data_IF_483205892489
#
_entry.id   IF_483205892489
#
_cell.length_a   1.000
_cell.length_b   1.000
_cell.length_c   1.000
_cell.angle_alpha   90.00
_cell.angle_beta   90.00
_cell.angle_gamma   90.00
#
_symmetry.space_group_name_H-M   'P 1'
#
loop_
_entity.id
_entity.type
_entity.pdbx_description
1 polymer ?
#
# COMPACT_ATOMS: atom_id res chain seq x y z
N UNK A 1 -13.09 8.74 -12.49
CA UNK A 1 -13.19 7.55 -11.71
C UNK A 1 -13.15 6.22 -12.47
N UNK A 2 -12.79 5.89 -13.69
CA UNK A 2 -12.38 4.70 -14.72
C UNK A 2 -11.52 4.01 -14.03
N UNK A 3 -10.10 4.30 -13.78
CA UNK A 3 -9.08 3.89 -12.85
C UNK A 3 -9.72 3.19 -11.95
N UNK A 4 -10.48 3.33 -10.84
CA UNK A 4 -11.17 2.91 -9.82
C UNK A 4 -12.11 2.14 -10.11
N UNK A 5 -12.97 1.88 -11.16
CA UNK A 5 -13.30 0.73 -11.69
C UNK A 5 -12.82 -0.29 -12.03
N UNK A 6 -11.47 -0.26 -12.88
CA UNK A 6 -10.69 -1.24 -12.93
C UNK A 6 -10.24 -2.23 -11.65
N UNK A 7 -10.59 -1.69 -10.72
CA UNK A 7 -10.20 -2.56 -9.40
C UNK A 7 -11.30 -3.17 -8.80
N UNK A 8 -12.18 -3.09 -9.03
CA UNK A 8 -13.14 -3.43 -8.40
C UNK A 8 -13.41 -5.00 -7.69
N UNK A 9 -13.04 -5.54 -8.90
CA UNK A 9 -13.11 -6.81 -8.77
C UNK A 9 -12.34 -7.60 -7.23
N UNK A 10 -10.97 -6.83 -7.46
CA UNK A 10 -9.85 -6.93 -6.20
C UNK A 10 -10.24 -6.30 -5.12
N UNK A 11 -11.36 -5.09 -5.34
CA UNK A 11 -11.47 -4.38 -3.62
C UNK A 11 -12.67 -4.83 -3.35
N UNK A 12 -13.58 -5.66 -4.11
CA UNK A 12 -14.51 -5.89 -3.51
C UNK A 12 -15.92 -5.04 -4.02
N UNK A 13 -17.41 -5.48 -3.94
CA UNK A 13 -18.10 -4.43 -4.68
C UNK A 13 -19.05 -3.40 -3.78
N UNK A 14 -18.71 -3.71 -2.29
CA UNK A 14 -19.07 -2.50 -1.03
C UNK A 14 -17.68 -1.71 -0.70
N UNK A 15 -16.61 -2.25 -0.87
CA UNK A 15 -15.16 -1.40 -0.39
C UNK A 15 -15.29 -0.31 -1.49
N UNK A 16 -15.67 -1.04 -2.82
CA UNK A 16 -15.28 0.08 -4.20
C UNK A 16 -16.81 1.14 -4.30
N UNK A 17 -17.56 0.64 -3.75
CA UNK A 17 -19.09 1.95 -3.86
C UNK A 17 -18.14 2.69 -2.93
N UNK A 18 -18.06 2.24 -1.39
CA UNK A 18 -17.89 3.11 -0.63
C UNK A 18 -16.62 4.22 -0.79
N UNK A 19 -15.81 3.88 -1.42
CA UNK A 19 -14.27 4.50 -2.07
C UNK A 19 -14.26 5.53 -3.42
N UNK A 20 -15.63 4.94 -3.86
CA UNK A 20 -16.31 5.73 -5.04
C UNK A 20 -17.01 6.90 -4.82
N UNK A 21 -17.43 6.95 -3.95
CA UNK A 21 -18.55 8.04 -3.21
C UNK A 21 -17.73 8.94 -2.06
N UNK A 22 -16.36 8.55 -1.73
CA UNK A 22 -15.75 9.63 -0.69
C UNK A 22 -14.53 10.39 -1.77
N UNK A 23 -14.42 9.54 -2.98
CA UNK A 23 -13.64 10.28 -3.87
C UNK A 23 -14.18 10.90 -4.99
N UNK A 24 -15.67 10.84 -4.74
CA UNK A 24 -16.54 11.75 -5.85
C UNK A 24 -16.77 12.76 -5.21
N UNK A 25 -17.32 12.68 -3.84
CA UNK A 25 -16.98 13.94 -2.80
C UNK A 25 -16.06 15.38 -2.53
N UNK A 26 -14.55 13.96 -2.49
CA UNK A 26 -13.49 14.74 -2.66
C UNK A 26 -13.26 15.51 -3.95
N UNK A 27 -13.49 14.84 -5.22
CA UNK A 27 -13.40 15.74 -6.44
C UNK A 27 -14.08 17.10 -6.50
N UNK A 28 -15.13 17.16 -5.95
CA UNK A 28 -16.36 18.21 -6.53
C UNK A 28 -15.58 19.03 -5.25
N UNK A 29 -15.17 18.80 -4.04
CA UNK A 29 -14.71 19.91 -3.10
C UNK A 29 -14.01 21.34 -3.47
N UNK A 30 -13.82 22.20 -3.38
CA UNK A 30 -12.84 23.15 -3.53
C UNK A 30 -10.98 22.74 -3.34
N UNK A 31 -11.00 21.86 -3.67
CA UNK A 31 -9.55 21.30 -3.51
C UNK A 31 -8.72 21.19 -1.68
N UNK A 32 -10.13 20.82 -1.17
CA UNK A 32 -9.78 20.10 0.28
C UNK A 32 -8.92 18.99 0.67
N UNK A 33 -7.52 19.27 1.28
CA UNK A 33 -6.92 18.03 0.97
C UNK A 33 -7.36 17.11 1.85
N UNK A 34 -7.70 17.42 2.97
CA UNK A 34 -8.38 16.05 3.87
C UNK A 34 -9.14 14.92 3.35
N UNK A 35 -10.28 15.82 2.80
CA UNK A 35 -11.27 14.97 1.45
C UNK A 35 -10.52 14.09 1.07
N UNK A 36 -9.41 14.69 0.20
CA UNK A 36 -8.18 13.82 -0.51
C UNK A 36 -7.80 12.45 0.24
N UNK A 37 -7.26 12.63 1.28
CA UNK A 37 -6.39 11.66 2.62
C UNK A 37 -7.39 10.54 2.40
N UNK A 38 -9.12 10.23 2.50
CA UNK A 38 -9.63 9.75 2.96
C UNK A 38 -9.82 8.07 1.73
N UNK A 39 -10.04 8.70 0.46
CA UNK A 39 -10.05 8.07 -0.27
C UNK A 39 -8.41 7.55 -0.58
N UNK A 40 -6.92 8.27 -0.67
CA UNK A 40 -5.93 7.58 -0.55
C UNK A 40 -5.59 6.88 0.25
N UNK A 41 -5.55 6.79 1.78
CA UNK A 41 -5.54 5.66 2.56
C UNK A 41 -6.40 4.62 2.63
N UNK A 42 -7.85 4.73 2.04
CA UNK A 42 -8.51 3.54 1.46
C UNK A 42 -8.09 2.20 0.41
N UNK A 43 -7.30 3.68 -0.62
CA UNK A 43 -6.81 2.47 -1.81
C UNK A 43 -5.40 2.22 -1.01
N UNK A 44 -4.28 2.84 -0.15
CA UNK A 44 -3.29 2.42 0.42
C UNK A 44 -3.66 1.07 1.18
N UNK A 45 -4.95 1.00 1.63
CA UNK A 45 -4.58 0.12 3.08
C UNK A 45 -5.37 -1.15 2.21
N UNK A 46 -6.37 -0.46 1.46
CA UNK A 46 -7.35 -1.99 1.45
C UNK A 46 -7.28 -2.81 -0.39
N UNK A 47 -6.23 -1.91 -1.02
CA UNK A 47 -5.98 -2.47 -2.19
C UNK A 47 -4.18 -2.71 -2.55
N UNK A 48 -3.08 -1.41 -2.51
CA UNK A 48 -1.88 -1.89 -2.15
C UNK A 48 -1.72 -2.73 -1.54
N UNK A 49 -1.61 -2.48 -0.10
CA UNK A 49 -0.88 -3.38 0.79
C UNK A 49 -1.47 -4.92 0.58
N UNK A 50 -2.70 -5.01 0.67
CA UNK A 50 -2.75 -6.69 0.39
C UNK A 50 -1.70 -7.24 -1.24
N UNK A 51 -1.99 -6.21 -1.82
CA UNK A 51 -1.27 -6.53 -3.02
C UNK A 51 0.41 -6.63 -3.18
N UNK A 52 1.17 -5.80 -2.28
CA UNK A 52 2.17 -5.71 -2.29
C UNK A 52 2.98 -6.72 -1.19
N UNK A 53 1.65 -6.97 -0.13
CA UNK A 53 2.58 -8.63 0.91
C UNK A 53 1.90 -9.79 0.25
N UNK A 54 1.18 -10.06 -0.97
CA UNK A 54 0.89 -11.07 -1.84
C UNK A 54 2.24 -10.94 -2.93
N UNK A 55 2.69 -10.13 -3.35
CA UNK A 55 4.08 -9.41 -4.30
C UNK A 55 5.02 -10.02 -3.68
N UNK A 56 5.21 -10.02 -2.36
CA UNK A 56 6.66 -10.25 -1.27
C UNK A 56 6.58 -11.06 -1.02
N UNK A 57 5.31 -12.30 -0.64
CA UNK A 57 5.30 -13.81 -0.56
C UNK A 57 5.87 -14.39 -1.26
N UNK A 58 5.64 -14.03 -2.49
CA UNK A 58 6.42 -14.67 -3.86
C UNK A 58 7.68 -14.65 -4.46
N UNK A 59 8.52 -13.44 -3.43
CA UNK A 59 9.93 -12.90 -3.77
C UNK A 59 10.23 -13.65 -2.56
N UNK A 60 9.79 -14.30 -1.41
CA UNK A 60 10.39 -14.32 -0.01
C UNK A 60 11.56 -15.62 0.02
N UNK A 61 11.79 -16.30 -1.30
CA UNK A 61 13.09 -16.78 -0.99
C UNK A 61 14.56 -15.90 -1.42
N UNK A 62 14.21 -14.56 -1.96
CA UNK A 62 15.26 -13.90 -2.62
C UNK A 62 15.58 -12.99 -1.24
N UNK A 63 15.01 -12.76 -0.27
CA UNK A 63 14.86 -12.06 1.08
C UNK A 63 15.78 -12.43 1.68
N UNK A 64 17.33 -11.41 1.97
CA UNK A 64 18.65 -11.73 2.56
C UNK A 64 18.00 -11.53 4.60
N UNK A 65 17.34 -10.40 4.28
CA UNK A 65 16.69 -10.27 5.52
C UNK A 65 15.52 -9.35 5.97
N UNK A 66 14.52 -9.26 6.50
CA UNK A 66 13.29 -8.65 7.18
C UNK A 66 13.16 -8.60 8.22
N UNK A 67 13.04 -7.31 8.75
CA UNK A 67 13.21 -6.11 10.07
C UNK A 67 13.08 -4.87 9.71
N UNK A 68 12.55 -4.13 11.19
CA UNK A 68 12.38 -2.70 10.94
C UNK A 68 14.03 -1.86 10.99
N UNK A 69 13.84 -0.85 10.81
CA UNK A 69 15.35 0.51 10.70
C UNK A 69 16.24 -0.34 11.74
N UNK A 70 15.77 -0.30 12.97
CA UNK A 70 17.02 -0.46 13.81
C UNK A 70 17.53 -1.94 14.10
N UNK A 71 17.01 -2.92 13.38
CA UNK A 71 17.77 -4.54 12.90
C UNK A 71 18.16 -4.60 12.31
N UNK A 72 17.74 -3.26 11.25
CA UNK A 72 18.40 -3.35 9.69
C UNK A 72 19.85 -3.46 10.05
N UNK A 73 20.26 -1.84 10.35
CA UNK A 73 21.42 -1.53 10.73
C UNK A 73 22.13 -2.20 11.85
N UNK A 74 21.59 -3.17 12.31
CA UNK A 74 22.44 -4.33 13.21
C UNK A 74 22.84 -5.18 12.03
N UNK A 75 21.99 -5.88 11.33
CA UNK A 75 22.16 -6.82 10.50
C UNK A 75 23.47 -6.62 9.40
N UNK A 76 23.10 -5.26 8.85
CA UNK A 76 24.00 -4.61 7.75
C UNK A 76 25.17 -4.26 8.40
N UNK A 77 25.63 -4.19 9.54
CA UNK A 77 26.81 -4.37 10.21
C UNK A 77 27.62 -5.44 10.42
N UNK A 78 26.79 -6.63 10.91
CA UNK A 78 26.91 -8.02 11.37
C UNK A 78 27.87 -8.26 9.52
N UNK A 79 26.93 -8.38 8.44
CA UNK A 79 27.27 -8.84 7.64
C UNK A 79 28.63 -8.22 6.46
N UNK A 80 28.58 -6.79 6.70
CA UNK A 80 29.73 -6.22 6.25
C UNK A 80 31.19 -6.86 6.89
N UNK A 81 31.24 -6.80 8.27
CA UNK A 81 32.38 -7.68 9.03
C UNK A 81 32.53 -8.95 8.45
N UNK A 82 31.51 -10.21 7.97
CA UNK A 82 31.80 -11.49 7.85
C UNK A 82 31.94 -11.57 6.34
N UNK A 83 32.47 -10.15 5.27
CA UNK A 83 32.42 -10.05 4.02
C UNK A 83 34.06 -9.56 4.31
N UNK A 84 34.48 -9.44 5.13
CA UNK A 84 36.25 -8.74 4.77
C UNK A 84 37.16 -9.94 4.91
#
# INVERSE_FOLDING_TARGET
LASLDRIKKRLGGERHSALRDIMSAALTSNNDHDQHRAWIRGLLVDYYDPMYEYQMTKKARRVVFKGDSDTFLEWASEFDQLQT
#
